data_IF_240301535351
#
_entry.id   IF_240301535351
#
_cell.length_a   1.000
_cell.length_b   1.000
_cell.length_c   1.000
_cell.angle_alpha   90.00
_cell.angle_beta   90.00
_cell.angle_gamma   90.00
#
_symmetry.space_group_name_H-M   'P 1'
#
loop_
_entity.id
_entity.type
_entity.pdbx_description
1 polymer ?
#
# COMPACT_ATOMS: atom_id res chain seq x y z
N UNK A 1 14.64 21.18 22.48
CA UNK A 1 15.42 19.79 21.93
C UNK A 1 14.92 20.47 20.10
N UNK A 2 15.69 20.44 19.11
CA UNK A 2 15.69 20.86 18.04
C UNK A 2 14.72 19.02 17.59
N UNK A 3 13.46 19.55 16.60
CA UNK A 3 13.43 18.28 16.45
C UNK A 3 14.53 17.69 14.86
N UNK A 4 14.65 16.42 14.75
CA UNK A 4 15.37 16.05 13.95
C UNK A 4 14.67 16.03 12.54
N UNK A 5 14.88 16.98 11.29
CA UNK A 5 14.20 16.59 10.81
C UNK A 5 14.59 15.15 10.11
N UNK A 6 13.29 14.48 9.52
CA UNK A 6 13.46 13.37 9.02
C UNK A 6 14.38 13.13 7.72
N UNK A 7 15.54 12.94 7.92
CA UNK A 7 16.76 12.67 6.84
C UNK A 7 15.82 11.46 5.72
N UNK A 8 15.58 12.03 4.42
CA UNK A 8 14.85 11.52 3.34
C UNK A 8 15.73 10.22 3.53
N UNK A 9 15.32 9.09 3.73
CA UNK A 9 15.85 7.80 3.33
C UNK A 9 16.06 7.65 2.51
N UNK A 10 17.09 7.35 2.12
CA UNK A 10 17.80 7.28 0.88
C UNK A 10 17.05 5.39 0.13
N UNK A 11 16.17 5.72 -0.66
CA UNK A 11 15.44 4.87 -1.28
C UNK A 11 16.04 3.78 -1.47
N UNK A 12 16.71 2.87 -1.32
CA UNK A 12 17.04 1.34 -1.23
C UNK A 12 17.05 0.81 -2.72
N UNK A 13 17.83 0.68 -3.32
CA UNK A 13 17.48 -0.11 -4.75
C UNK A 13 16.63 -1.35 -4.22
N UNK A 14 15.49 -2.01 -5.43
CA UNK A 14 15.15 -3.38 -4.86
C UNK A 14 15.71 -4.15 -6.09
N UNK A 15 16.27 -4.21 -7.11
CA UNK A 15 16.96 -4.45 -8.81
C UNK A 15 16.94 -5.93 -8.28
N UNK A 16 16.46 -6.91 -9.22
CA UNK A 16 16.44 -8.54 -9.03
C UNK A 16 16.03 -8.92 -8.23
N UNK A 17 14.94 -8.15 -6.93
CA UNK A 17 14.35 -8.96 -6.00
C UNK A 17 13.14 -9.09 -6.96
N UNK A 18 12.54 -10.26 -6.44
CA UNK A 18 10.75 -10.56 -6.66
C UNK A 18 9.74 -9.86 -5.25
N UNK A 19 9.26 -9.18 -5.15
CA UNK A 19 8.06 -8.60 -3.83
C UNK A 19 6.62 -9.44 -4.57
N UNK A 20 6.08 -9.92 -3.28
CA UNK A 20 5.04 -10.38 -3.40
C UNK A 20 4.32 -9.87 -2.49
N UNK A 21 3.54 -9.33 -3.41
CA UNK A 21 2.09 -8.18 -2.28
C UNK A 21 1.18 -9.06 -1.79
N UNK A 22 1.05 -9.54 -0.74
CA UNK A 22 -0.41 -10.04 0.06
C UNK A 22 -1.72 -9.24 0.17
N UNK A 23 -1.21 -7.74 -0.30
CA UNK A 23 -2.39 -6.59 0.53
C UNK A 23 -3.85 -7.15 -0.60
N UNK A 24 -4.71 -6.65 0.43
CA UNK A 24 -5.72 -6.78 -1.07
C UNK A 24 -5.99 -5.60 -2.00
N UNK A 25 -6.46 -6.45 -3.23
CA UNK A 25 -6.77 -6.16 -4.17
C UNK A 25 -7.15 -4.55 -4.42
N UNK A 26 -6.65 -3.69 -4.86
CA UNK A 26 -6.89 -2.40 -5.06
C UNK A 26 -5.69 -1.44 -3.68
N UNK A 27 -5.54 -2.24 -2.93
CA UNK A 27 -4.66 -1.36 -1.63
C UNK A 27 -3.06 -1.69 -2.08
N UNK A 28 -2.92 -2.51 -3.14
CA UNK A 28 -1.25 -2.85 -3.48
C UNK A 28 -1.00 -1.85 -4.42
N UNK A 29 -1.63 -1.05 -5.40
CA UNK A 29 -1.19 -0.85 -6.24
C UNK A 29 -0.22 0.53 -6.38
N UNK A 30 -0.27 1.18 -5.13
CA UNK A 30 0.62 2.14 -4.93
C UNK A 30 2.24 1.79 -4.56
N UNK A 31 2.24 0.42 -3.47
CA UNK A 31 3.40 -0.04 -2.95
C UNK A 31 3.52 -1.02 -4.41
N UNK A 32 3.08 -1.89 -5.17
CA UNK A 32 3.42 -1.95 -6.44
C UNK A 32 4.44 -1.06 -7.51
N UNK A 33 3.97 -0.04 -7.63
CA UNK A 33 4.28 1.02 -8.19
C UNK A 33 5.57 1.45 -7.89
N UNK A 34 5.17 1.70 -6.65
CA UNK A 34 7.51 2.05 -5.75
C UNK A 34 7.96 1.08 -5.74
N UNK A 35 7.79 -0.28 -5.87
CA UNK A 35 8.59 -1.29 -5.79
C UNK A 35 9.11 -1.62 -7.36
N UNK A 36 8.32 -1.64 -8.66
CA UNK A 36 8.85 -1.71 -9.90
C UNK A 36 9.59 -0.24 -10.05
N UNK A 37 9.39 0.82 -9.52
CA UNK A 37 10.29 2.07 -9.75
C UNK A 37 11.76 2.14 -8.71
N UNK A 38 11.94 0.76 -8.19
CA UNK A 38 13.10 0.19 -7.06
C UNK A 38 14.03 -0.31 -8.39
N UNK A 39 13.20 -1.52 -9.06
CA UNK A 39 13.93 -2.23 -9.94
C UNK A 39 13.51 -3.83 -9.38
N UNK A 40 12.42 -3.66 -8.66
CA UNK A 40 11.76 -4.84 -8.63
C UNK A 40 11.15 -5.66 -9.29
N UNK A 41 10.98 -6.82 -9.40
CA UNK A 41 9.74 -7.68 -9.97
C UNK A 41 8.77 -7.66 -9.40
N UNK A 42 7.23 -7.41 -9.34
CA UNK A 42 6.06 -7.81 -8.62
C UNK A 42 5.43 -8.82 -8.49
N UNK A 43 5.42 -9.69 -7.90
CA UNK A 43 3.94 -10.43 -7.83
C UNK A 43 2.22 -10.32 -6.85
N UNK A 44 1.47 -9.83 -7.74
CA UNK A 44 0.48 -9.32 -7.02
C UNK A 44 -0.34 -10.54 -6.85
N UNK A 45 -0.64 -11.32 -5.57
CA UNK A 45 -1.68 -12.22 -4.85
C UNK A 45 -2.79 -12.04 -5.01
N UNK A 46 -3.68 -11.90 -5.88
CA UNK A 46 -5.00 -11.56 -5.58
C UNK A 46 -6.17 -12.67 -4.82
N UNK A 47 -5.70 -12.53 -3.08
CA UNK A 47 -5.99 -13.85 -2.44
C UNK A 47 -6.69 -13.03 -1.21
N UNK A 48 -6.51 -12.11 -0.78
CA UNK A 48 -7.40 -11.30 0.56
C UNK A 48 -8.05 -9.96 0.16
N UNK A 49 -8.52 -10.08 -0.39
CA UNK A 49 -9.85 -8.76 -1.10
C UNK A 49 -10.12 -8.39 0.10
N UNK A 50 -10.78 -6.92 0.30
CA UNK A 50 -11.41 -6.53 1.46
C UNK A 50 -12.89 -6.25 0.35
N UNK A 51 -14.13 -7.22 0.84
CA UNK A 51 -15.13 -6.97 0.00
C UNK A 51 -16.28 -6.15 1.25
N UNK A 52 -16.03 -4.92 0.86
CA UNK A 52 -16.51 -3.51 1.33
C UNK A 52 -18.25 -4.25 1.65
N UNK A 53 -19.05 -4.75 2.28
CA UNK A 53 -20.30 -4.90 2.65
C UNK A 53 -20.71 -3.35 2.60
N UNK A 54 -21.20 -2.11 2.21
CA UNK A 54 -21.76 -1.06 2.48
C UNK A 54 -23.11 -1.73 3.32
N UNK A 55 -22.54 -1.10 4.58
CA UNK A 55 -23.94 -1.26 5.62
C UNK A 55 -24.41 0.34 5.18
N UNK A 56 -25.97 0.33 5.44
CA UNK A 56 -26.04 1.19 4.98
C UNK A 56 -26.18 2.50 6.28
N UNK A 57 -26.13 2.24 7.49
CA UNK A 57 -26.29 2.57 8.79
C UNK A 57 -25.02 3.05 8.90
N UNK A 58 -23.99 2.36 8.88
CA UNK A 58 -22.05 2.56 8.62
C UNK A 58 -21.89 4.07 8.12
N UNK A 59 -22.34 4.00 7.17
CA UNK A 59 -22.41 4.98 5.57
C UNK A 59 -22.87 6.12 6.12
N UNK A 60 -24.17 6.33 7.05
CA UNK A 60 -25.05 7.26 7.46
C UNK A 60 -24.09 7.63 8.57
N UNK A 61 -23.70 7.03 9.11
CA UNK A 61 -22.76 7.85 10.74
C UNK A 61 -21.85 8.12 10.10
N UNK A 62 -20.97 7.51 9.16
CA UNK A 62 -20.04 8.26 8.89
C UNK A 62 -20.04 9.82 7.90
N UNK A 63 -21.59 10.11 7.43
CA UNK A 63 -21.96 11.41 6.85
C UNK A 63 -22.29 12.42 7.61
N UNK A 64 -22.99 11.71 8.97
CA UNK A 64 -22.95 12.73 10.00
C UNK A 64 -21.88 13.30 10.88
N UNK A 65 -20.37 12.53 11.13
CA UNK A 65 -19.21 13.26 11.70
C UNK A 65 -18.68 14.07 10.42
#
# INVERSE_FOLDING_TARGET
MPATKPTPAVARSLANATVVLTRPAGTARALARQARQRGATVLLLPGLGLSMRREPAVLEALRAA
#
